data_IF_328812119600
#
_entry.id   IF_328812119600
#
_cell.length_a   1.000
_cell.length_b   1.000
_cell.length_c   1.000
_cell.angle_alpha   90.00
_cell.angle_beta   90.00
_cell.angle_gamma   90.00
#
_symmetry.space_group_name_H-M   'P 1'
#
loop_
_entity.id
_entity.type
_entity.pdbx_description
1 polymer ?
#
# COMPACT_ATOMS: atom_id res chain seq x y z
N UNK A 1 22.06 25.86 75.97
CA UNK A 1 21.37 24.75 74.79
C UNK A 1 21.79 24.92 73.72
N UNK A 2 23.32 24.69 73.42
CA UNK A 2 23.96 24.66 72.08
C UNK A 2 23.08 23.52 70.86
N UNK A 3 23.09 24.39 69.70
CA UNK A 3 23.01 23.72 68.69
C UNK A 3 23.83 23.18 68.42
N UNK A 4 24.24 21.40 67.85
CA UNK A 4 25.22 20.69 67.61
C UNK A 4 25.27 21.30 66.28
N UNK A 5 26.19 21.56 65.70
CA UNK A 5 27.10 22.40 64.47
C UNK A 5 26.53 21.60 63.28
N UNK A 6 26.45 20.63 63.16
CA UNK A 6 25.54 19.71 61.90
C UNK A 6 24.77 20.66 61.92
N UNK A 7 23.55 21.12 62.22
CA UNK A 7 22.74 21.71 62.02
C UNK A 7 22.78 23.49 61.87
N UNK A 8 23.63 24.07 62.22
CA UNK A 8 24.18 25.13 61.89
C UNK A 8 24.72 25.21 60.14
N UNK A 9 25.47 24.32 59.84
CA UNK A 9 25.89 23.98 58.27
C UNK A 9 24.44 23.74 57.46
N UNK A 10 23.45 22.96 57.87
CA UNK A 10 22.30 22.73 57.28
C UNK A 10 21.35 24.07 57.71
N UNK A 11 21.78 25.63 58.08
CA UNK A 11 21.19 26.40 58.02
C UNK A 11 21.69 27.54 57.29
N UNK A 12 22.40 27.17 56.21
CA UNK A 12 23.46 28.44 55.67
C UNK A 12 23.86 28.07 55.22
N UNK A 13 23.32 27.46 53.72
CA UNK A 13 23.97 26.70 52.36
C UNK A 13 25.31 27.63 51.88
N UNK A 14 26.55 27.37 52.34
CA UNK A 14 27.63 28.54 51.78
C UNK A 14 27.24 28.78 50.28
N UNK A 15 27.76 29.85 49.88
CA UNK A 15 27.61 30.33 48.63
C UNK A 15 27.99 29.35 47.36
N UNK A 16 28.68 28.31 47.52
CA UNK A 16 29.29 27.41 46.57
C UNK A 16 28.56 26.38 46.13
N UNK A 17 27.47 25.92 47.43
CA UNK A 17 26.56 24.78 47.55
C UNK A 17 25.37 25.42 46.75
N UNK A 18 24.85 26.74 46.94
CA UNK A 18 23.95 27.69 47.18
C UNK A 18 23.97 27.85 44.55
N UNK A 19 25.50 28.12 44.47
CA UNK A 19 26.09 28.03 42.84
C UNK A 19 25.37 26.58 42.09
N UNK A 20 25.92 25.50 43.19
CA UNK A 20 25.94 23.91 42.34
C UNK A 20 24.52 23.40 42.10
N UNK A 21 23.88 24.06 43.20
CA UNK A 21 22.69 23.89 43.55
C UNK A 21 21.69 24.76 42.11
N UNK A 22 22.05 26.25 41.57
CA UNK A 22 21.47 27.10 40.64
C UNK A 22 21.59 25.95 39.45
N UNK A 23 23.52 25.60 39.18
CA UNK A 23 23.76 25.32 38.04
C UNK A 23 22.77 23.85 37.87
N UNK A 24 22.84 23.63 38.48
CA UNK A 24 22.22 21.77 38.62
C UNK A 24 20.36 22.07 37.93
N UNK A 25 20.03 23.30 38.68
CA UNK A 25 18.61 23.63 38.43
C UNK A 25 18.60 24.46 37.25
N UNK A 26 19.50 25.31 36.74
CA UNK A 26 19.91 25.58 35.42
C UNK A 26 20.02 24.80 34.30
N UNK A 27 20.77 23.90 34.61
CA UNK A 27 21.17 22.52 33.27
C UNK A 27 19.69 21.24 33.23
N UNK A 28 19.50 21.48 34.05
CA UNK A 28 17.83 20.52 34.44
C UNK A 28 16.81 21.34 33.68
N UNK A 29 16.72 22.61 33.65
CA UNK A 29 15.72 23.15 32.79
C UNK A 29 15.90 23.40 31.80
N UNK A 30 17.39 23.80 31.55
CA UNK A 30 17.44 23.62 30.08
C UNK A 30 17.37 22.05 29.10
N UNK A 31 17.49 20.84 29.98
CA UNK A 31 17.53 19.66 29.40
C UNK A 31 16.11 19.73 29.03
N UNK A 32 15.54 20.06 30.47
CA UNK A 32 14.18 19.71 30.28
C UNK A 32 13.12 20.82 28.93
N UNK A 33 13.62 21.58 28.50
CA UNK A 33 13.47 22.72 27.67
C UNK A 33 13.92 21.95 26.47
N UNK A 34 15.05 21.58 26.21
CA UNK A 34 15.53 20.32 24.76
C UNK A 34 15.02 19.85 24.65
N UNK A 35 14.39 18.65 25.59
CA UNK A 35 13.89 17.83 25.50
C UNK A 35 12.44 18.15 24.67
N UNK A 36 11.76 19.17 25.57
CA UNK A 36 10.10 19.52 24.96
C UNK A 36 10.74 20.29 23.57
N UNK A 37 11.48 20.97 23.31
CA UNK A 37 11.54 21.32 22.06
C UNK A 37 11.16 20.39 21.10
N UNK A 38 13.06 19.17 21.30
CA UNK A 38 12.65 18.09 20.09
C UNK A 38 11.79 17.66 20.08
N UNK A 39 10.65 17.53 21.14
CA UNK A 39 9.54 16.65 21.67
C UNK A 39 7.78 17.42 20.42
N UNK A 40 8.50 18.87 20.48
CA UNK A 40 7.60 19.42 19.82
C UNK A 40 7.75 19.45 18.55
N UNK A 41 9.18 19.11 17.77
CA UNK A 41 9.71 19.39 16.59
C UNK A 41 9.34 17.76 16.11
N UNK A 42 9.04 16.81 16.80
CA UNK A 42 8.40 15.87 16.79
C UNK A 42 7.28 15.21 16.39
N UNK A 43 6.14 16.29 17.56
CA UNK A 43 4.59 16.90 17.22
C UNK A 43 4.24 17.41 16.67
N UNK A 44 4.62 18.50 15.98
CA UNK A 44 4.58 19.24 14.66
C UNK A 44 4.61 18.69 13.60
N UNK A 45 5.16 17.35 13.11
CA UNK A 45 5.47 17.14 11.87
C UNK A 45 4.12 16.35 11.28
N UNK A 46 4.59 16.88 9.83
CA UNK A 46 3.85 16.22 8.80
C UNK A 46 4.15 15.36 7.70
N UNK A 47 5.34 14.48 8.45
CA UNK A 47 6.03 13.44 7.75
C UNK A 47 6.59 12.64 8.68
N UNK A 48 7.17 11.54 8.05
CA UNK A 48 7.87 10.52 9.19
C UNK A 48 9.37 11.51 9.40
N UNK A 49 10.41 10.80 9.86
CA UNK A 49 11.69 11.60 10.62
C UNK A 49 12.01 11.55 8.97
N UNK A 50 12.49 10.21 8.35
CA UNK A 50 13.83 9.91 7.29
C UNK A 50 13.32 11.08 5.93
N UNK A 51 11.78 11.27 5.70
CA UNK A 51 11.31 11.92 4.55
C UNK A 51 11.70 14.09 5.20
N UNK A 52 11.73 13.81 6.14
CA UNK A 52 11.50 15.29 6.72
C UNK A 52 12.80 15.76 6.99
N UNK A 53 13.82 14.75 7.36
CA UNK A 53 15.50 15.33 7.23
C UNK A 53 15.97 15.32 5.68
N UNK A 54 15.10 14.84 4.56
CA UNK A 54 15.62 14.73 3.85
C UNK A 54 15.50 15.59 2.59
N UNK A 55 16.23 16.50 1.35
CA UNK A 55 15.98 17.17 0.46
C UNK A 55 15.21 16.57 -0.74
N UNK A 56 14.71 17.16 -1.85
CA UNK A 56 14.08 16.55 -2.45
C UNK A 56 15.09 16.42 -3.99
N UNK A 57 15.93 15.56 -4.34
CA UNK A 57 16.46 15.78 -5.68
C UNK A 57 15.19 16.01 -6.88
N UNK A 58 15.54 17.06 -7.36
CA UNK A 58 14.20 17.51 -8.23
C UNK A 58 14.76 17.03 -9.67
N UNK A 59 16.60 17.04 -9.76
CA UNK A 59 16.92 16.47 -11.34
C UNK A 59 16.26 14.56 -11.22
N UNK A 60 16.01 14.10 -10.85
CA UNK A 60 15.71 13.11 -10.65
C UNK A 60 14.07 12.69 -11.69
N UNK A 61 13.54 13.85 -11.79
CA UNK A 61 12.06 13.48 -12.69
C UNK A 61 12.79 14.54 -13.72
N UNK A 62 13.44 15.08 -13.71
CA UNK A 62 13.96 15.93 -15.34
C UNK A 62 13.89 14.88 -16.59
N UNK A 63 12.94 15.58 -17.79
CA UNK A 63 13.37 14.56 -18.62
C UNK A 63 12.68 13.08 -19.09
N UNK A 64 12.34 12.49 -17.93
CA UNK A 64 11.82 11.31 -17.48
C UNK A 64 10.20 10.85 -17.54
N UNK A 65 10.02 10.04 -17.58
CA UNK A 65 8.43 9.95 -18.21
C UNK A 65 7.28 8.99 -16.84
N UNK A 66 6.66 9.90 -16.34
CA UNK A 66 5.80 9.28 -15.39
C UNK A 66 4.26 9.19 -15.72
N UNK A 67 3.62 7.75 -15.16
CA UNK A 67 2.20 7.43 -15.31
C UNK A 67 1.77 7.46 -13.92
N UNK A 68 0.67 8.63 -13.92
CA UNK A 68 -0.08 8.19 -12.63
C UNK A 68 -1.17 8.14 -13.41
N UNK A 69 -2.10 7.43 -12.41
CA UNK A 69 -3.64 6.66 -11.96
C UNK A 69 -4.06 7.48 -11.12
N UNK A 70 -5.48 7.67 -11.30
CA UNK A 70 -6.17 8.62 -10.32
C UNK A 70 -5.64 9.94 -10.89
N UNK A 71 -5.39 10.30 -11.37
CA UNK A 71 -4.50 11.45 -11.95
C UNK A 71 -5.31 13.05 -12.07
N UNK A 72 -6.76 12.70 -12.11
CA UNK A 72 -7.70 14.02 -12.76
C UNK A 72 -8.13 14.77 -11.01
N UNK A 73 -8.12 14.38 -10.06
CA UNK A 73 -7.82 14.74 -8.82
C UNK A 73 -7.32 14.39 -7.34
N UNK A 74 -6.82 15.53 -6.93
CA UNK A 74 -6.14 14.97 -5.57
C UNK A 74 -5.11 14.88 -5.30
N UNK A 75 -4.27 14.37 -4.99
CA UNK A 75 -3.05 14.00 -4.67
C UNK A 75 -2.43 13.35 -5.97
N UNK A 76 -3.48 13.18 -6.92
CA UNK A 76 -2.98 12.59 -8.79
C UNK A 76 -2.52 13.72 -9.51
N UNK A 77 -3.31 14.64 -9.08
CA UNK A 77 -3.41 16.10 -9.85
C UNK A 77 -1.81 17.21 -9.39
N UNK A 78 -2.29 16.88 -7.96
CA UNK A 78 -0.99 17.79 -6.94
C UNK A 78 0.05 16.88 -8.22
N UNK A 79 0.42 15.52 -7.67
CA UNK A 79 1.35 15.07 -8.85
C UNK A 79 1.39 15.53 -9.99
N UNK A 80 0.95 15.50 -11.24
CA UNK A 80 0.85 15.98 -12.40
C UNK A 80 1.31 17.76 -12.52
N UNK A 81 0.87 18.38 -11.62
CA UNK A 81 0.88 19.64 -11.63
C UNK A 81 2.66 19.69 -11.13
N UNK A 82 2.81 19.23 -10.09
CA UNK A 82 4.89 19.17 -9.55
C UNK A 82 5.70 18.43 -10.52
N UNK A 83 5.08 17.46 -11.06
CA UNK A 83 6.11 16.55 -12.03
C UNK A 83 6.12 17.22 -13.59
N UNK A 84 4.83 18.08 -13.97
CA UNK A 84 5.23 18.79 -15.47
C UNK A 84 6.46 20.05 -14.73
N UNK A 85 6.23 20.77 -13.99
CA UNK A 85 6.80 21.81 -13.11
C UNK A 85 8.38 21.43 -13.01
N UNK A 86 8.87 20.01 -12.68
CA UNK A 86 9.98 19.37 -12.76
C UNK A 86 10.81 19.02 -14.49
N UNK A 87 9.72 19.58 -15.47
CA UNK A 87 10.31 19.15 -16.89
C UNK A 87 10.02 17.81 -17.02
N UNK A 88 9.37 16.88 -16.22
CA UNK A 88 8.82 15.71 -16.19
C UNK A 88 7.57 15.20 -17.34
N UNK A 89 7.77 14.36 -18.38
CA UNK A 89 6.88 14.04 -18.93
C UNK A 89 5.37 13.41 -18.22
N UNK A 90 4.21 13.44 -18.78
CA UNK A 90 3.78 13.12 -17.83
C UNK A 90 2.24 12.28 -18.83
N UNK A 91 1.79 10.95 -18.51
CA UNK A 91 1.29 9.74 -19.04
C UNK A 91 -0.11 10.07 -17.58
N UNK A 92 -1.08 10.77 -18.17
CA UNK A 92 -2.17 11.15 -16.99
C UNK A 92 -3.49 10.18 -17.42
N UNK A 93 -3.61 9.74 -16.09
CA UNK A 93 -5.31 8.15 -16.33
C UNK A 93 -6.39 8.04 -14.99
N UNK A 94 -7.38 8.56 -15.75
CA UNK A 94 -8.67 8.15 -14.82
C UNK A 94 -9.87 7.97 -15.88
N UNK A 95 -11.21 7.94 -15.62
CA UNK A 95 -12.16 7.32 -16.10
C UNK A 95 -12.27 8.01 -17.56
N UNK A 96 -12.60 9.61 -17.24
CA UNK A 96 -13.64 10.55 -17.95
C UNK A 96 -12.05 11.50 -18.53
N UNK A 97 -12.07 11.00 -19.99
CA UNK A 97 -11.33 12.31 -20.70
C UNK A 97 -11.64 13.63 -20.71
N UNK A 98 -12.23 13.93 -20.10
CA UNK A 98 -12.68 15.68 -20.02
C UNK A 98 -12.04 16.26 -18.78
N UNK A 99 -11.77 15.17 -18.11
CA UNK A 99 -11.33 15.96 -16.41
C UNK A 99 -9.48 15.89 -17.01
N UNK A 100 -9.23 14.76 -17.70
CA UNK A 100 -7.79 14.33 -17.93
C UNK A 100 -7.89 15.66 -18.63
N UNK A 101 -8.13 16.22 -19.24
CA UNK A 101 -7.90 17.53 -20.33
C UNK A 101 -7.77 18.80 -19.68
N UNK A 102 -8.92 18.86 -17.88
CA UNK A 102 -8.80 19.96 -17.47
C UNK A 102 -7.80 19.64 -16.19
N UNK A 103 -7.16 18.91 -16.34
CA UNK A 103 -5.75 18.28 -15.54
C UNK A 103 -4.72 18.36 -16.05
N UNK A 104 -4.49 18.11 -17.38
CA UNK A 104 -3.26 18.62 -18.11
C UNK A 104 -3.47 20.24 -17.76
N UNK A 105 -4.19 20.86 -18.22
CA UNK A 105 -4.28 22.51 -18.83
C UNK A 105 -4.00 23.30 -17.39
N UNK A 106 -4.26 22.84 -15.95
CA UNK A 106 -4.29 23.01 -15.17
C UNK A 106 -2.90 22.58 -14.84
N UNK A 107 -2.27 22.03 -14.80
CA UNK A 107 -0.87 21.33 -14.56
C UNK A 107 0.04 22.01 -15.96
N UNK A 108 -0.06 22.58 -17.05
CA UNK A 108 0.53 23.59 -18.00
C UNK A 108 0.62 24.75 -17.41
N UNK A 109 -1.23 25.45 -16.82
CA UNK A 109 -0.82 26.64 -16.00
C UNK A 109 -0.01 26.66 -14.94
N UNK A 110 0.45 25.38 -13.89
CA UNK A 110 0.72 25.74 -12.63
C UNK A 110 2.71 25.69 -13.08
N UNK A 111 2.91 24.77 -14.24
CA UNK A 111 3.88 24.79 -14.48
C UNK A 111 4.33 26.32 -15.28
N UNK A 112 3.84 26.93 -15.83
CA UNK A 112 4.31 28.88 -16.32
C UNK A 112 4.27 29.37 -14.83
N UNK A 113 3.14 29.17 -14.09
CA UNK A 113 3.58 30.11 -13.64
C UNK A 113 4.41 29.88 -12.20
N UNK A 114 5.17 28.74 -12.36
CA UNK A 114 6.61 28.36 -11.52
C UNK A 114 7.57 28.34 -12.79
N UNK A 115 7.53 29.24 -14.17
CA UNK A 115 8.78 29.68 -15.00
C UNK A 115 9.08 28.42 -15.53
N UNK A 116 8.30 27.59 -16.12
CA UNK A 116 8.66 26.42 -16.72
C UNK A 116 7.86 26.02 -17.13
N UNK A 117 8.18 26.38 -18.69
CA UNK A 117 7.36 26.08 -20.06
C UNK A 117 6.97 24.80 -20.68
N UNK A 118 5.52 24.02 -20.65
CA UNK A 118 4.70 23.03 -21.05
C UNK A 118 4.07 23.14 -22.09
N UNK A 119 4.22 22.27 -22.88
CA UNK A 119 3.02 22.06 -23.61
C UNK A 119 2.76 21.22 -23.82
N UNK A 120 0.60 20.97 -24.63
CA UNK A 120 0.64 19.61 -24.51
C UNK A 120 0.80 18.26 -25.05
N UNK A 121 1.93 18.42 -26.06
CA UNK A 121 3.04 17.30 -26.28
C UNK A 121 3.46 17.03 -25.13
N UNK A 122 3.66 17.71 -23.91
CA UNK A 122 4.57 17.04 -22.52
C UNK A 122 3.18 16.16 -21.84
N UNK A 123 2.47 16.05 -22.32
CA UNK A 123 1.23 14.74 -21.47
C UNK A 123 0.66 13.89 -22.29
N UNK A 124 0.64 12.85 -21.92
CA UNK A 124 -0.47 12.05 -23.02
C UNK A 124 -1.48 11.32 -21.66
N UNK A 125 -2.74 11.46 -22.37
CA UNK A 125 -4.26 11.04 -21.73
C UNK A 125 -4.68 9.81 -21.71
N UNK A 126 -4.60 8.94 -21.02
CA UNK A 126 -4.80 7.54 -21.39
C UNK A 126 -6.44 7.29 -20.41
N UNK A 127 -7.16 7.59 -20.57
CA UNK A 127 -8.62 7.11 -20.14
C UNK A 127 -8.69 5.53 -19.88
N UNK A 128 -8.64 5.08 -18.86
CA UNK A 128 -9.69 3.83 -18.55
C UNK A 128 -9.82 3.74 -16.91
N UNK A 129 -10.51 2.36 -17.21
CA UNK A 129 -11.06 2.35 -15.64
C UNK A 129 -10.42 1.15 -15.27
N UNK A 130 -10.08 1.47 -13.51
CA UNK A 130 -9.63 0.06 -12.94
C UNK A 130 -10.57 -0.96 -12.93
N UNK A 131 -11.74 -0.96 -13.01
CA UNK A 131 -12.81 -2.09 -12.73
C UNK A 131 -12.79 -2.76 -13.67
N UNK A 132 -11.65 -2.34 -15.31
CA UNK A 132 -12.00 -3.13 -16.71
C UNK A 132 -10.43 -3.55 -16.68
N UNK A 133 -9.69 -4.72 -16.66
CA UNK A 133 -8.61 -5.13 -16.19
C UNK A 133 -8.54 -5.47 -17.74
N UNK A 134 -9.29 -6.11 -18.50
CA UNK A 134 -8.90 -6.77 -20.18
C UNK A 134 -9.08 -5.61 -20.55
N UNK A 135 -8.98 -4.13 -20.48
CA UNK A 135 -8.03 -2.90 -21.14
C UNK A 135 -7.10 -2.60 -21.02
N UNK A 136 -6.63 -3.14 -19.80
CA UNK A 136 -4.84 -2.50 -19.40
C UNK A 136 -3.77 -2.89 -20.67
N UNK A 137 -3.75 -3.79 -21.23
CA UNK A 137 -2.71 -4.28 -22.00
C UNK A 137 -2.56 -3.36 -22.90
N UNK A 138 -3.81 -3.02 -23.55
CA UNK A 138 -3.81 -2.09 -24.86
C UNK A 138 -3.12 -1.06 -24.87
N UNK A 139 -3.84 -0.53 -23.03
CA UNK A 139 -3.45 1.16 -22.68
C UNK A 139 -1.74 0.99 -22.50
N UNK A 140 -1.68 0.15 -20.95
CA UNK A 140 -0.31 0.20 -21.34
C UNK A 140 0.87 -0.36 -22.73
N UNK A 141 0.33 -0.76 -23.08
CA UNK A 141 0.76 -0.64 -24.86
C UNK A 141 1.25 1.23 -25.32
N UNK A 142 0.09 1.44 -25.51
CA UNK A 142 -0.01 3.31 -25.71
C UNK A 142 1.10 3.94 -25.25
N UNK A 143 0.74 3.62 -23.54
CA UNK A 143 1.64 4.33 -22.63
C UNK A 143 2.90 4.46 -22.95
N UNK A 144 3.20 3.12 -23.25
CA UNK A 144 5.00 2.60 -23.60
C UNK A 144 5.05 3.69 -25.12
N UNK A 145 4.71 3.54 -25.73
CA UNK A 145 5.17 3.52 -27.34
C UNK A 145 5.40 5.53 -27.32
N UNK A 146 4.43 5.94 -26.57
CA UNK A 146 4.31 7.64 -26.43
C UNK A 146 5.89 8.14 -26.70
N UNK A 147 6.55 7.80 -25.75
CA UNK A 147 7.94 8.36 -25.60
C UNK A 147 9.11 7.11 -25.50
N UNK A 148 8.90 5.48 -25.72
CA UNK A 148 9.53 4.56 -25.58
C UNK A 148 10.02 4.07 -24.37
N UNK A 149 9.26 4.37 -22.94
CA UNK A 149 9.74 3.81 -21.76
C UNK A 149 8.50 4.82 -20.95
N UNK A 150 8.93 4.13 -20.09
CA UNK A 150 8.12 4.50 -18.71
C UNK A 150 8.87 4.20 -17.31
N UNK A 151 9.34 5.83 -16.54
CA UNK A 151 10.17 5.82 -15.85
C UNK A 151 9.58 5.53 -14.47
N UNK A 152 8.30 6.33 -14.35
CA UNK A 152 7.78 6.33 -13.03
C UNK A 152 6.45 6.03 -13.05
N UNK A 153 5.73 4.89 -12.16
CA UNK A 153 4.72 4.62 -12.20
C UNK A 153 3.95 5.16 -10.71
N UNK A 154 3.49 5.75 -10.96
CA UNK A 154 2.58 6.21 -9.63
C UNK A 154 1.06 5.51 -8.99
N UNK A 155 1.01 4.21 -8.92
CA UNK A 155 -0.05 3.85 -8.45
C UNK A 155 -0.83 4.14 -7.31
N UNK A 156 -1.97 5.10 -8.14
CA UNK A 156 -2.64 5.91 -7.22
C UNK A 156 -4.04 6.12 -7.26
N UNK A 157 -4.74 5.33 -8.18
CA UNK A 157 -6.11 5.31 -8.04
C UNK A 157 -6.39 4.81 -7.29
N UNK A 158 -7.85 4.79 -7.21
CA UNK A 158 -8.30 3.90 -5.95
C UNK A 158 -9.65 4.93 -5.40
N UNK A 159 -10.89 4.11 -4.50
CA UNK A 159 -12.14 4.38 -3.87
C UNK A 159 -12.18 4.03 -3.09
N UNK A 160 -12.83 5.23 -2.00
CA UNK A 160 -13.03 4.95 -0.63
C UNK A 160 -14.39 4.56 -0.38
N UNK A 161 -14.26 3.55 0.90
CA UNK A 161 -15.80 3.66 1.41
C UNK A 161 -16.21 3.84 3.31
N UNK A 162 -16.56 3.75 3.08
CA UNK A 162 -17.61 3.65 5.01
C UNK A 162 -18.83 3.05 5.11
N UNK A 163 -18.63 2.05 6.02
CA UNK A 163 -19.57 1.41 6.46
C UNK A 163 -18.87 0.60 7.49
N UNK A 164 -19.98 0.12 8.44
CA UNK A 164 -19.57 -1.07 9.26
C UNK A 164 -19.60 -2.47 8.34
N UNK A 165 -18.75 -3.06 8.81
CA UNK A 165 -18.39 -4.46 7.98
C UNK A 165 -19.48 -5.47 7.96
N UNK A 166 -20.83 -5.41 7.47
CA UNK A 166 -22.39 -6.19 7.36
C UNK A 166 -21.78 -6.36 5.43
N UNK A 167 -23.09 -7.39 5.73
CA UNK A 167 -22.81 -7.80 3.90
C UNK A 167 -23.46 -6.76 2.99
N UNK A 168 -22.11 -6.52 2.27
CA UNK A 168 -22.42 -5.78 1.35
C UNK A 168 -21.98 -5.83 0.09
N UNK A 169 -22.54 -5.44 -1.10
CA UNK A 169 -21.93 -5.41 -2.16
C UNK A 169 -20.55 -4.86 -2.83
N UNK A 170 -20.21 -3.90 -1.79
CA UNK A 170 -19.40 -2.63 -2.11
C UNK A 170 -17.99 -3.06 -2.07
N UNK A 171 -17.75 -4.30 -1.28
CA UNK A 171 -16.38 -5.13 -0.68
C UNK A 171 -15.73 -5.50 -1.65
N UNK A 172 -16.43 -6.39 -2.81
CA UNK A 172 -15.58 -6.93 -3.79
C UNK A 172 -15.48 -5.57 -4.76
N UNK A 173 -15.89 -4.23 -4.93
CA UNK A 173 -15.58 -3.40 -6.14
C UNK A 173 -14.64 -2.37 -5.40
N UNK A 174 -14.26 -2.52 -4.05
CA UNK A 174 -13.20 -2.06 -3.51
C UNK A 174 -12.26 -2.71 -3.16
N UNK A 175 -11.91 -4.10 -3.31
CA UNK A 175 -10.97 -5.15 -3.11
C UNK A 175 -10.35 -5.13 -5.11
N UNK A 176 -11.14 -4.71 -5.58
CA UNK A 176 -10.97 -5.11 -6.96
C UNK A 176 -10.48 -4.09 -7.79
N UNK A 177 -10.87 -2.39 -7.55
CA UNK A 177 -10.17 -1.37 -7.93
C UNK A 177 -9.04 -0.93 -6.79
N UNK A 178 -8.78 -1.28 -5.54
CA UNK A 178 -8.02 -1.04 -4.65
C UNK A 178 -6.56 -1.99 -4.61
N UNK A 179 -6.63 -3.23 -4.64
CA UNK A 179 -5.65 -4.46 -4.82
C UNK A 179 -5.71 -4.85 -5.62
N UNK A 180 -6.68 -5.56 -6.19
CA UNK A 180 -6.62 -6.78 -7.68
C UNK A 180 -6.11 -6.51 -8.99
N UNK A 181 -7.16 -5.00 -9.25
CA UNK A 181 -6.42 -4.04 -10.65
C UNK A 181 -5.45 -3.49 -10.29
N UNK A 182 -4.97 -2.80 -9.38
CA UNK A 182 -3.65 -2.54 -9.11
C UNK A 182 -2.10 -3.32 -9.37
N UNK A 183 -2.49 -4.72 -8.53
CA UNK A 183 -1.40 -5.64 -9.17
C UNK A 183 -1.46 -6.01 -10.70
N UNK A 184 -2.67 -6.20 -11.17
CA UNK A 184 -2.56 -6.83 -12.89
C UNK A 184 -2.30 -5.55 -13.19
N UNK A 185 -2.10 -4.17 -12.97
CA UNK A 185 -1.71 -3.01 -13.80
C UNK A 185 -0.51 -3.33 -13.61
N UNK A 186 0.54 -3.05 -12.28
CA UNK A 186 1.55 -3.29 -12.12
C UNK A 186 2.14 -4.49 -12.48
N UNK A 187 1.85 -5.61 -12.57
CA UNK A 187 2.49 -6.71 -13.12
C UNK A 187 2.55 -6.34 -15.01
N UNK A 188 1.91 -6.08 -15.13
CA UNK A 188 2.00 -5.18 -16.87
C UNK A 188 3.02 -4.50 -17.01
N UNK A 189 3.33 -3.58 -16.16
CA UNK A 189 4.78 -2.03 -16.50
C UNK A 189 6.07 -2.28 -15.75
N UNK A 190 5.94 -3.59 -14.79
CA UNK A 190 6.97 -3.81 -13.80
C UNK A 190 7.53 -4.78 -14.52
N UNK A 191 7.06 -5.61 -16.17
CA UNK A 191 7.74 -6.54 -16.63
C UNK A 191 8.66 -6.02 -17.76
N UNK A 192 7.93 -4.37 -18.09
CA UNK A 192 8.84 -3.05 -19.03
C UNK A 192 10.03 -2.16 -18.49
N UNK A 193 9.84 -2.33 -16.90
CA UNK A 193 10.39 -1.75 -16.46
C UNK A 193 12.09 -2.62 -16.13
N UNK A 194 11.61 -3.64 -15.93
CA UNK A 194 13.07 -4.79 -15.85
C UNK A 194 13.29 -4.90 -17.34
N UNK A 195 12.86 -4.98 -18.59
CA UNK A 195 13.17 -5.16 -20.04
C UNK A 195 13.88 -3.59 -19.76
N UNK A 196 13.52 -2.73 -19.46
CA UNK A 196 13.94 -1.35 -19.46
C UNK A 196 15.21 -1.27 -18.77
N UNK A 197 15.83 -2.07 -17.74
CA UNK A 197 16.48 -1.57 -16.64
C UNK A 197 16.73 -0.48 -15.85
N UNK A 198 15.88 0.10 -16.02
CA UNK A 198 15.12 1.13 -14.74
C UNK A 198 13.39 1.72 -14.93
N UNK A 199 13.31 1.55 -13.54
CA UNK A 199 11.48 1.97 -13.11
C UNK A 199 11.92 2.17 -11.78
N UNK A 200 10.54 2.98 -11.57
CA UNK A 200 9.93 3.38 -10.23
C UNK A 200 8.87 3.42 -9.78
N UNK A 201 8.47 2.38 -8.72
CA UNK A 201 6.74 2.36 -8.93
C UNK A 201 6.62 3.21 -7.40
N UNK A 202 5.80 3.67 -7.18
CA UNK A 202 5.29 4.68 -6.06
C UNK A 202 3.84 4.04 -6.07
N UNK A 203 3.63 3.28 -4.62
CA UNK A 203 2.40 2.94 -4.79
C UNK A 203 1.73 4.20 -3.64
N UNK A 204 0.71 4.88 -3.60
CA UNK A 204 -0.16 4.99 -2.62
C UNK A 204 -1.26 4.61 -1.95
N UNK A 205 -0.82 3.84 -0.64
CA UNK A 205 -1.11 3.01 0.28
C UNK A 205 -2.33 4.28 1.06
N UNK A 206 -2.03 3.83 2.41
CA UNK A 206 -2.81 4.53 3.63
C UNK A 206 -2.17 4.07 4.97
N UNK A 207 -2.25 5.13 5.39
CA UNK A 207 -1.92 4.80 7.07
C UNK A 207 -3.12 3.61 7.48
N UNK A 208 -4.21 3.73 6.85
CA UNK A 208 -5.25 2.92 7.05
C UNK A 208 -4.66 1.12 6.75
N UNK A 209 -3.64 0.80 5.98
CA UNK A 209 -3.15 -0.18 5.87
C UNK A 209 -2.55 -0.86 7.42
N UNK A 210 -1.96 -0.32 8.09
CA UNK A 210 -1.76 -0.41 9.38
C UNK A 210 -2.18 -0.73 10.55
N UNK A 211 -3.29 0.75 9.94
CA UNK A 211 -3.93 1.00 11.83
C UNK A 211 -5.27 1.21 11.42
N UNK A 212 -6.23 0.25 11.30
CA UNK A 212 -7.54 -0.11 10.76
C UNK A 212 -8.08 0.39 11.81
N UNK A 213 -9.33 1.26 11.24
CA UNK A 213 -10.12 2.02 12.13
C UNK A 213 -11.53 0.95 12.07
N UNK A 214 -12.36 1.02 12.81
CA UNK A 214 -14.16 0.43 12.08
C UNK A 214 -14.59 1.01 11.40
N UNK A 215 -15.22 0.62 10.38
CA UNK A 215 -15.92 1.50 9.63
C UNK A 215 -15.23 1.63 7.94
N UNK A 216 -14.22 1.19 8.31
CA UNK A 216 -13.36 1.24 7.37
C UNK A 216 -12.39 -0.25 6.51
N UNK A 217 -12.89 -1.56 7.14
CA UNK A 217 -12.84 -2.63 6.69
C UNK A 217 -11.76 -2.84 5.64
N UNK A 218 -13.03 -2.75 4.72
CA UNK A 218 -12.85 -3.15 3.59
C UNK A 218 -11.49 -2.20 2.65
N UNK A 219 -11.94 -1.09 3.11
CA UNK A 219 -11.04 -0.05 2.48
C UNK A 219 -9.72 -0.31 3.37
N UNK A 220 -9.40 -0.55 3.95
CA UNK A 220 -8.08 -1.27 5.27
C UNK A 220 -7.53 -2.66 5.02
N UNK A 221 -8.44 -3.45 4.34
CA UNK A 221 -7.80 -4.93 4.00
C UNK A 221 -7.55 -4.57 2.40
N UNK A 222 -8.03 -3.75 1.67
CA UNK A 222 -7.59 -3.51 0.55
C UNK A 222 -6.36 -2.83 0.39
N UNK A 223 -5.88 -2.43 1.14
CA UNK A 223 -4.68 -1.20 1.43
C UNK A 223 -3.85 -2.11 1.70
N UNK A 224 -4.32 -2.47 2.82
CA UNK A 224 -2.78 -3.89 3.57
C UNK A 224 -2.72 -4.82 2.89
N UNK A 225 -3.46 -5.41 2.16
CA UNK A 225 -2.89 -6.30 0.54
C UNK A 225 -2.29 -5.64 -0.12
N UNK A 226 -2.37 -4.26 -0.55
CA UNK A 226 -1.92 -3.68 -1.38
C UNK A 226 -0.05 -3.35 -0.92
N UNK A 227 -0.32 -2.68 0.40
CA UNK A 227 1.31 -2.46 0.72
C UNK A 227 2.22 -4.06 1.11
N UNK A 228 1.22 -5.03 1.46
CA UNK A 228 2.48 -6.17 1.43
C UNK A 228 2.91 -6.83 0.21
N UNK A 229 1.70 -7.00 -0.72
CA UNK A 229 2.14 -6.69 -2.93
C UNK A 229 3.81 -5.97 -2.93
N UNK A 230 3.23 -4.39 -2.57
CA UNK A 230 4.54 -3.23 -2.45
C UNK A 230 6.17 -4.10 -1.82
N UNK A 231 5.94 -4.64 -0.72
CA UNK A 231 7.20 -5.47 -0.44
C UNK A 231 7.27 -6.46 -0.66
N UNK A 232 6.73 -7.38 -1.21
CA UNK A 232 6.89 -9.01 -1.87
C UNK A 232 7.34 -8.41 -3.09
N UNK A 233 6.91 -7.37 -3.95
CA UNK A 233 7.32 -7.28 -5.58
C UNK A 233 8.66 -6.41 -5.23
N UNK A 234 9.08 -5.45 -3.83
CA UNK A 234 10.64 -5.02 -4.40
C UNK A 234 11.57 -5.78 -3.32
N UNK A 235 11.21 -6.91 -2.44
CA UNK A 235 12.05 -7.78 -2.36
C UNK A 235 12.67 -8.76 -3.69
N UNK A 236 10.86 -9.32 -4.46
CA UNK A 236 11.27 -10.09 -5.61
C UNK A 236 12.23 -9.49 -6.66
N UNK A 237 12.31 -8.29 -6.64
CA UNK A 237 13.16 -7.39 -8.09
C UNK A 237 14.47 -7.09 -7.14
N UNK A 238 14.75 -7.16 -5.52
CA UNK A 238 16.11 -7.02 -5.52
C UNK A 238 16.74 -8.80 -5.58
N UNK A 239 15.74 -9.70 -5.58
CA UNK A 239 16.17 -11.10 -5.64
C UNK A 239 16.58 -11.47 -7.14
N UNK A 240 16.20 -11.04 -7.98
CA UNK A 240 16.50 -11.29 -9.07
C UNK A 240 17.64 -9.85 -9.77
N UNK A 241 17.94 -9.40 -8.80
CA UNK A 241 18.89 -8.10 -8.65
C UNK A 241 18.56 -7.00 -9.72
N UNK A 242 17.41 -6.71 -10.31
CA UNK A 242 16.84 -5.45 -11.43
C UNK A 242 17.06 -4.53 -10.54
N UNK A 243 17.48 -3.39 -11.35
CA UNK A 243 17.65 -1.96 -10.84
C UNK A 243 16.36 -1.49 -10.01
N UNK A 244 15.22 -1.83 -10.60
CA UNK A 244 13.53 -1.45 -10.69
C UNK A 244 13.26 -1.41 -9.05
N UNK A 245 13.08 -0.18 -8.58
CA UNK A 245 12.41 0.30 -7.27
C UNK A 245 11.36 0.57 -6.71
N UNK A 246 10.93 0.29 -5.73
CA UNK A 246 9.97 0.54 -5.30
C UNK A 246 9.73 1.07 -3.90
N UNK A 247 8.89 2.25 -3.93
CA UNK A 247 8.40 2.81 -2.74
C UNK A 247 7.12 2.63 -2.14
N UNK A 248 6.45 2.59 -1.27
CA UNK A 248 4.92 2.93 -0.54
C UNK A 248 4.93 3.98 0.59
N UNK A 249 3.69 4.81 -0.04
CA UNK A 249 3.48 5.97 0.52
C UNK A 249 1.68 5.22 1.62
N UNK A 250 2.18 6.30 2.79
CA UNK A 250 1.11 6.05 3.55
C UNK A 250 0.75 7.42 4.06
N UNK A 251 -0.20 7.56 3.35
CA UNK A 251 -0.90 9.02 3.42
C UNK A 251 -2.00 8.44 4.84
N UNK A 252 -2.10 9.79 5.48
CA UNK A 252 -3.63 10.11 6.55
C UNK A 252 -4.46 10.58 6.30
N UNK A 253 -5.18 11.58 6.88
CA UNK A 253 -5.87 12.65 6.36
C UNK A 253 -5.50 13.57 5.61
N UNK A 254 -6.03 13.27 4.11
CA UNK A 254 -5.66 14.71 3.24
C UNK A 254 -6.77 15.19 2.50
N UNK A 255 -6.78 16.22 2.17
CA UNK A 255 -8.09 17.02 1.84
C UNK A 255 -8.09 16.88 0.37
N UNK A 256 -8.98 16.15 -0.27
CA UNK A 256 -9.26 15.66 -1.42
C UNK A 256 -10.76 15.30 -1.42
N UNK A 257 -11.32 15.53 -2.52
CA UNK A 257 -12.62 15.05 -2.91
C UNK A 257 -12.74 13.10 -2.88
N UNK A 258 -11.69 12.58 -2.69
CA UNK A 258 -12.33 11.05 -2.35
C UNK A 258 -13.17 10.68 -1.08
N UNK A 259 -12.88 11.44 -0.33
CA UNK A 259 -13.95 11.18 0.81
C UNK A 259 -14.88 11.80 0.44
N UNK A 260 -15.76 12.93 0.00
CA UNK A 260 -16.75 12.95 -0.75
C UNK A 260 -17.67 12.05 -1.62
N UNK A 261 -16.76 11.23 -2.26
CA UNK A 261 -17.20 9.98 -3.20
C UNK A 261 -17.35 8.33 -2.36
N UNK A 262 -17.09 9.16 -1.09
CA UNK A 262 -17.11 7.74 -0.16
C UNK A 262 -18.39 6.88 -0.65
N UNK A 263 -17.96 5.14 -0.99
CA UNK A 263 -19.09 4.78 -0.97
C UNK A 263 -19.48 3.95 -0.24
N UNK A 264 -21.31 4.19 -0.05
CA UNK A 264 -22.03 3.60 1.36
C UNK A 264 -22.35 1.98 0.87
N UNK A 265 -22.39 1.42 2.03
CA UNK A 265 -22.46 0.13 1.64
C UNK A 265 -23.84 -0.42 0.97
N UNK A 266 -24.49 0.53 0.43
CA UNK A 266 -25.24 0.58 -0.44
C UNK A 266 -25.34 0.31 -2.47
N UNK A 267 -23.72 0.91 -2.34
CA UNK A 267 -22.97 1.65 -3.79
C UNK A 267 -22.96 2.26 -3.96
N UNK A 268 -24.19 3.32 -3.81
CA UNK A 268 -24.07 4.72 -3.71
C UNK A 268 -23.37 5.98 -3.14
N UNK A 269 -22.90 6.63 -3.92
CA UNK A 269 -22.32 8.06 -3.59
C UNK A 269 -23.12 9.14 -2.45
N UNK A 270 -23.19 9.77 -1.60
CA UNK A 270 -23.69 10.97 -1.09
C UNK A 270 -23.59 12.12 -2.08
N UNK A 271 -24.87 12.78 -2.86
CA UNK A 271 -25.01 13.89 -3.21
C UNK A 271 -25.05 14.96 -1.38
N UNK A 272 -24.51 16.28 -1.46
CA UNK A 272 -24.21 17.02 0.10
C UNK A 272 -23.39 16.62 0.00
N UNK A 273 -22.02 18.09 0.51
CA UNK A 273 -20.74 17.61 1.19
C UNK A 273 -21.30 18.02 2.63
N UNK A 274 -20.97 16.86 3.57
CA UNK A 274 -20.40 16.59 4.63
C UNK A 274 -18.70 15.77 4.22
N UNK A 275 -18.12 17.02 4.47
CA UNK A 275 -16.64 16.57 4.71
C UNK A 275 -16.34 16.09 6.27
N UNK A 276 -16.01 14.90 6.62
CA UNK A 276 -15.85 14.44 7.68
C UNK A 276 -14.30 15.57 8.19
N UNK A 277 -14.75 15.78 9.51
CA UNK A 277 -13.73 16.63 10.01
C UNK A 277 -12.55 16.55 10.29
N UNK A 278 -12.00 14.95 10.46
CA UNK A 278 -10.64 15.22 10.24
C UNK A 278 -9.90 15.23 8.70
N UNK A 279 -10.84 15.05 7.69
CA UNK A 279 -10.90 15.19 6.41
C UNK A 279 -10.07 16.54 6.37
N UNK A 280 -10.70 17.46 6.63
CA UNK A 280 -11.26 19.12 6.69
C UNK A 280 -9.90 19.66 7.30
N UNK A 281 -9.67 18.79 8.31
CA UNK A 281 -8.27 19.34 9.09
C UNK A 281 -6.88 18.70 8.59
N UNK A 282 -7.01 17.87 7.39
CA UNK A 282 -5.96 16.95 7.52
C UNK A 282 -4.90 17.68 5.90
N UNK A 283 -3.57 17.12 5.60
CA UNK A 283 -2.74 17.71 4.76
C UNK A 283 -3.95 18.12 3.51
N UNK A 284 -2.73 19.28 2.71
CA UNK A 284 -3.41 19.17 1.16
C UNK A 284 -2.76 18.49 0.29
N UNK A 285 -3.31 17.90 -0.85
CA UNK A 285 -2.67 17.13 -1.90
C UNK A 285 -1.69 17.49 -2.11
N UNK A 286 -1.03 18.92 -2.14
CA UNK A 286 -0.16 19.83 -2.70
C UNK A 286 1.07 19.37 -1.92
N UNK A 287 0.67 19.22 -0.36
CA UNK A 287 1.93 19.49 0.28
C UNK A 287 2.40 17.90 0.75
N UNK A 288 1.28 16.71 0.13
CA UNK A 288 1.06 15.52 0.40
C UNK A 288 2.71 14.66 -0.77
N UNK A 289 2.14 15.65 -1.92
CA UNK A 289 2.54 15.29 -3.27
C UNK A 289 4.13 15.79 -2.79
N UNK A 290 4.28 16.96 -2.64
CA UNK A 290 5.74 17.67 -2.44
C UNK A 290 6.54 16.66 -1.92
N UNK A 291 6.03 15.78 -0.47
CA UNK A 291 6.65 14.87 0.61
C UNK A 291 6.61 13.37 -0.05
N UNK A 292 5.60 13.25 -0.85
CA UNK A 292 5.54 11.82 -1.82
C UNK A 292 7.20 12.62 -2.69
N UNK A 293 6.96 12.88 -3.49
CA UNK A 293 8.72 12.76 -4.95
C UNK A 293 9.71 13.35 -3.74
N UNK A 294 9.79 13.99 -2.64
CA UNK A 294 10.87 13.93 -1.50
C UNK A 294 11.27 12.72 -1.29
N UNK A 295 10.46 11.93 -0.30
CA UNK A 295 11.13 10.89 -0.17
C UNK A 295 11.63 9.76 -1.57
N UNK A 296 10.66 9.05 -2.12
CA UNK A 296 10.64 8.71 -3.37
C UNK A 296 12.03 8.97 -4.29
N UNK A 297 12.64 10.23 -4.66
CA UNK A 297 13.56 10.91 -5.13
C UNK A 297 14.89 10.61 -4.76
N UNK A 298 15.13 10.12 -3.45
CA UNK A 298 16.09 9.61 -2.46
C UNK A 298 16.13 7.74 -1.90
N UNK A 299 14.97 7.04 -2.76
CA UNK A 299 15.03 6.15 -2.74
C UNK A 299 14.07 5.34 -1.72
N UNK A 300 13.70 6.39 -0.72
CA UNK A 300 12.91 5.57 0.67
C UNK A 300 12.05 4.65 0.03
N UNK A 301 11.79 3.31 0.31
CA UNK A 301 11.37 2.16 0.34
C UNK A 301 10.11 2.68 1.06
N UNK A 302 9.58 3.39 2.64
CA UNK A 302 8.12 3.52 2.89
C UNK A 302 8.39 5.18 3.31
N UNK A 303 7.15 5.90 3.12
CA UNK A 303 7.00 7.31 3.33
C UNK A 303 5.80 7.45 4.51
N UNK A 304 5.96 7.66 5.16
CA UNK A 304 4.31 8.33 6.08
C UNK A 304 4.50 9.88 6.10
N UNK A 305 2.76 10.47 5.77
CA UNK A 305 2.86 11.72 5.70
C UNK A 305 1.45 11.97 6.16
N UNK A 306 1.13 12.26 7.36
CA UNK A 306 0.35 12.80 8.16
C UNK A 306 0.68 13.93 9.46
N UNK A 307 -0.62 14.57 9.87
CA UNK A 307 -0.44 15.57 10.99
C UNK A 307 -0.32 14.42 12.53
N UNK A 308 0.31 15.18 13.22
CA UNK A 308 -0.45 14.39 14.98
C UNK A 308 -1.76 14.72 14.84
N UNK A 309 -2.85 13.84 15.32
CA UNK A 309 -2.14 12.16 15.86
C UNK A 309 -1.90 11.07 15.16
N UNK A 310 -2.14 10.82 13.75
CA UNK A 310 -1.98 10.13 13.32
C UNK A 310 -0.59 9.58 13.23
N UNK A 311 0.27 10.53 12.94
CA UNK A 311 1.64 9.80 12.51
C UNK A 311 2.40 9.40 14.08
N UNK A 312 1.58 10.19 15.37
CA UNK A 312 2.38 9.40 16.53
C UNK A 312 1.73 8.36 16.80
N UNK A 313 0.31 7.74 16.38
CA UNK A 313 -0.23 6.70 16.40
C UNK A 313 -0.02 5.89 15.73
N UNK A 314 0.52 6.35 14.37
CA UNK A 314 1.30 4.93 13.45
C UNK A 314 2.78 4.52 13.96
N UNK A 315 3.60 5.31 15.04
CA UNK A 315 4.81 4.93 15.45
C UNK A 315 4.82 4.16 16.65
N UNK A 316 3.55 4.68 17.12
CA UNK A 316 3.13 3.79 18.90
C UNK A 316 2.36 2.27 17.95
N UNK A 317 1.39 2.32 17.00
CA UNK A 317 1.63 0.72 16.39
C UNK A 317 2.38 -0.06 15.70
N UNK A 318 3.53 0.84 15.23
CA UNK A 318 4.63 -0.16 14.92
C UNK A 318 5.98 -0.52 16.02
N UNK A 319 5.89 0.34 16.86
CA UNK A 319 6.98 0.41 17.88
C UNK A 319 6.17 -0.66 19.14
N UNK A 320 5.02 -0.18 19.56
CA UNK A 320 4.53 -0.97 20.75
C UNK A 320 3.15 -1.01 20.48
N UNK A 321 2.59 -2.11 19.56
CA UNK A 321 1.33 -2.23 18.82
C UNK A 321 0.17 -2.85 20.04
N UNK A 322 0.63 -2.86 21.18
CA UNK A 322 -0.51 -4.03 22.06
C UNK A 322 -0.91 -2.76 22.73
N UNK A 323 0.20 -1.65 23.19
CA UNK A 323 -0.56 -0.83 23.81
C UNK A 323 -1.18 0.61 23.08
N UNK A 324 -0.41 0.49 21.78
CA UNK A 324 -1.53 1.36 20.77
C UNK A 324 -3.03 0.77 20.73
N UNK A 325 -3.42 -1.03 20.35
CA UNK A 325 -4.64 -1.00 20.40
C UNK A 325 -5.30 -1.11 21.70
N UNK A 326 -4.61 -1.37 22.66
CA UNK A 326 -5.75 -1.09 23.82
C UNK A 326 -6.19 0.07 23.80
N UNK A 327 -5.46 1.44 23.57
CA UNK A 327 -6.17 2.66 23.81
C UNK A 327 -7.20 2.95 22.40
N UNK A 328 -7.59 2.11 21.17
CA UNK A 328 -8.12 2.01 20.14
C UNK A 328 -9.55 1.26 20.90
N UNK A 329 -9.42 -0.13 21.15
CA UNK A 329 -9.82 -0.86 21.60
C UNK A 329 -10.93 -0.33 22.64
N UNK A 330 -10.67 0.57 23.73
CA UNK A 330 -11.22 1.73 24.98
C UNK A 330 -11.92 2.27 24.39
N UNK A 331 -11.72 2.69 22.95
CA UNK A 331 -12.47 4.14 22.68
C UNK A 331 -13.39 3.40 21.06
N UNK A 332 -13.20 2.03 20.87
CA UNK A 332 -14.19 1.17 19.94
C UNK A 332 -15.50 1.28 20.05
N UNK A 333 -16.26 1.36 21.06
CA UNK A 333 -17.84 1.77 21.52
C UNK A 333 -18.28 3.12 20.71
N UNK A 334 -16.82 4.07 21.23
CA UNK A 334 -17.51 5.72 20.80
C UNK A 334 -17.26 5.83 19.54
N UNK A 335 -16.35 5.47 18.59
CA UNK A 335 -16.02 5.11 17.18
C UNK A 335 -16.91 4.33 16.49
N UNK A 336 -17.66 3.25 16.76
CA UNK A 336 -19.00 2.47 16.34
C UNK A 336 -19.84 3.82 16.01
N UNK A 337 -20.15 3.87 17.64
CA UNK A 337 -21.37 5.06 17.53
C UNK A 337 -21.29 6.51 16.41
N UNK A 338 -20.15 6.90 16.78
CA UNK A 338 -19.68 7.89 15.74
C UNK A 338 -19.88 7.36 14.15
N UNK A 339 -19.38 6.64 13.52
CA UNK A 339 -19.42 6.24 12.40
C UNK A 339 -21.20 5.45 11.98
N UNK A 340 -21.87 5.14 12.80
CA UNK A 340 -23.90 5.63 12.96
C UNK A 340 -24.27 6.76 12.60
N UNK A 341 -23.63 7.54 13.51
CA UNK A 341 -24.23 9.01 13.62
C UNK A 341 -23.83 9.51 12.45
N UNK A 342 -22.70 9.34 11.74
CA UNK A 342 -22.28 10.27 10.45
C UNK A 342 -22.81 9.11 9.23
N UNK A 343 -22.68 7.85 9.26
CA UNK A 343 -23.85 7.68 7.97
C UNK A 343 -25.25 7.94 7.86
N UNK A 344 -25.46 7.93 9.85
CA UNK A 344 -27.08 8.43 9.44
C UNK A 344 -27.01 9.97 9.10
N UNK A 345 -26.47 11.01 9.75
CA UNK A 345 -26.81 11.71 9.22
C UNK A 345 -26.39 12.61 7.41
N UNK A 346 -25.32 11.53 7.09
CA UNK A 346 -24.80 11.67 5.38
C UNK A 346 -26.44 11.04 4.76
N UNK A 347 -26.52 10.20 5.33
CA UNK A 347 -28.30 9.21 4.62
C UNK A 347 -29.67 10.28 4.82
N UNK A 348 -29.62 11.42 5.78
CA UNK A 348 -30.27 12.41 5.45
C UNK A 348 -30.55 13.17 4.81
N UNK A 349 -28.53 13.68 4.10
CA UNK A 349 -28.69 15.12 3.51
C UNK A 349 -28.99 14.35 2.37
N UNK A 350 -28.47 12.93 2.04
CA UNK A 350 -28.87 12.29 0.56
C UNK A 350 -30.14 12.07 0.06
N UNK A 351 -31.17 11.98 1.39
CA UNK A 351 -32.11 12.14 1.08
C UNK A 351 -32.95 13.27 0.33
N UNK A 352 -32.68 14.27 1.50
CA UNK A 352 -32.88 15.72 1.60
C UNK A 352 -32.75 16.10 -0.28
N UNK A 353 -30.86 15.88 -0.54
CA UNK A 353 -30.57 16.44 -1.75
C UNK A 353 -31.58 15.37 -2.95
N UNK A 354 -32.09 14.56 -2.61
CA UNK A 354 -33.24 13.80 -3.80
C UNK A 354 -34.70 14.19 -3.59
N UNK A 355 -35.09 15.36 -3.11
CA UNK A 355 -36.63 16.14 -2.99
C UNK A 355 -37.27 15.53 -1.85
N UNK A 356 -37.28 13.79 -0.95
CA UNK A 356 -38.27 13.18 -0.20
C UNK A 356 -37.90 13.24 0.45
N UNK A 357 -37.19 14.41 1.12
CA UNK A 357 -37.33 15.20 2.84
C UNK A 357 -38.68 15.88 3.36
N UNK A 358 -39.12 15.75 4.32
CA UNK A 358 -40.45 16.23 5.39
C UNK A 358 -39.28 17.29 6.38
N UNK A 359 -39.33 18.51 6.16
CA UNK A 359 -38.50 19.71 6.75
C UNK A 359 -38.72 19.50 8.41
N UNK A 360 -38.12 18.65 8.99
CA UNK A 360 -37.79 18.36 10.26
C UNK A 360 -36.14 18.28 10.94
N UNK A 361 -35.38 18.51 11.90
CA UNK A 361 -34.30 18.12 11.99
C UNK A 361 -33.90 16.18 11.82
N UNK A 362 -32.39 16.17 11.91
CA UNK A 362 -32.23 14.71 11.72
C UNK A 362 -33.06 13.95 13.15
N UNK A 363 -32.88 12.93 13.13
CA UNK A 363 -33.58 12.19 14.07
C UNK A 363 -32.24 11.89 15.06
N UNK A 364 -32.44 12.34 16.27
CA UNK A 364 -31.26 11.78 16.99
C UNK A 364 -32.05 10.62 18.17
N UNK A 365 -31.18 9.61 18.21
CA UNK A 365 -31.21 8.74 19.72
C UNK A 365 -31.06 9.13 20.45
N UNK A 366 -31.89 8.83 21.64
CA UNK A 366 -31.89 8.78 23.15
C UNK A 366 -30.56 8.88 23.61
N UNK A 367 -29.69 9.42 24.27
CA UNK A 367 -28.22 8.90 25.23
C UNK A 367 -28.37 7.41 25.65
N UNK A 368 -27.68 6.29 24.82
CA UNK A 368 -27.84 5.13 25.62
C UNK A 368 -28.33 3.66 24.59
N UNK A 369 -28.84 4.64 23.38
CA UNK A 369 -29.11 3.40 22.59
C UNK A 369 -28.07 2.53 21.69
N UNK A 370 -27.48 2.00 22.35
CA UNK A 370 -25.92 1.06 21.99
C UNK A 370 -26.37 -0.22 21.59
N UNK A 371 -25.58 -0.64 20.71
CA UNK A 371 -25.69 -1.74 19.76
C UNK A 371 -26.87 -3.13 20.61
N UNK A 372 -26.64 -3.27 22.15
CA UNK A 372 -27.86 -3.93 22.78
C UNK A 372 -29.15 -3.92 22.41
N UNK A 373 -29.79 -2.89 22.05
CA UNK A 373 -30.69 -2.68 22.05
C UNK A 373 -31.22 -3.11 20.40
N UNK A 374 -30.70 -3.06 19.31
CA UNK A 374 -31.06 -2.77 18.32
C UNK A 374 -31.58 -4.84 17.84
N UNK A 375 -31.21 -5.55 18.65
CA UNK A 375 -31.39 -6.87 18.08
C UNK A 375 -32.53 -7.07 18.41
N UNK A 376 -33.43 -6.38 18.49
CA UNK A 376 -35.13 -6.51 18.27
C UNK A 376 -36.44 -5.79 17.81
N UNK A 377 -35.95 -5.41 16.57
CA UNK A 377 -36.14 -4.83 15.74
C UNK A 377 -36.37 -5.42 14.34
N UNK A 378 -37.29 -6.22 13.70
CA UNK A 378 -37.16 -7.11 12.39
C UNK A 378 -37.49 -5.88 11.87
N UNK A 379 -36.10 -5.39 10.68
CA UNK A 379 -36.53 -4.99 9.53
C UNK A 379 -35.59 -5.84 8.71
N UNK A 380 -35.09 -7.23 8.32
CA UNK A 380 -34.36 -7.22 7.35
C UNK A 380 -35.59 -7.70 6.41
N UNK A 381 -34.91 -7.18 5.18
CA UNK A 381 -35.56 -7.24 3.93
C UNK A 381 -34.69 -8.58 3.47
N UNK A 382 -35.68 -9.45 3.43
CA UNK A 382 -35.24 -10.38 3.20
C UNK A 382 -34.38 -10.81 1.62
N UNK A 383 -33.16 -11.00 2.13
CA UNK A 383 -32.03 -11.22 1.02
C UNK A 383 -31.80 -13.16 0.69
N UNK A 384 -32.38 -13.28 -0.09
CA UNK A 384 -32.16 -14.95 0.10
C UNK A 384 -31.39 -15.83 0.52
N UNK A 385 -31.37 -16.51 1.01
CA UNK A 385 -30.30 -17.63 1.89
C UNK A 385 -29.15 -18.01 0.80
N UNK A 386 -28.16 -17.64 0.42
CA UNK A 386 -26.98 -18.49 -0.36
C UNK A 386 -27.19 -19.68 -0.41
N UNK A 387 -27.35 -19.85 -1.94
CA UNK A 387 -27.54 -21.41 -2.54
C UNK A 387 -26.37 -22.09 -2.27
N UNK A 388 -26.39 -23.05 -2.12
CA UNK A 388 -24.96 -23.55 -1.83
C UNK A 388 -24.50 -24.12 -3.54
N UNK A 389 -23.69 -24.22 -4.05
CA UNK A 389 -23.16 -24.79 -4.93
C UNK A 389 -23.12 -26.29 -4.75
N UNK A 390 -23.48 -27.04 -5.36
CA UNK A 390 -23.50 -28.46 -6.06
C UNK A 390 -23.30 -29.51 -4.98
N UNK A 391 -24.51 -30.15 -4.68
CA UNK A 391 -24.52 -31.76 -4.11
C UNK A 391 -23.85 -32.85 -5.34
N UNK A 392 -22.58 -32.83 -4.67
CA UNK A 392 -21.94 -34.24 -5.31
C UNK A 392 -22.74 -35.24 -4.80
N UNK A 393 -23.72 -37.00 -5.45
CA UNK A 393 -24.37 -37.90 -5.08
C UNK A 393 -23.19 -38.89 -4.58
N UNK A 394 -23.96 -39.37 -2.88
CA UNK A 394 -23.16 -39.96 -2.37
C UNK A 394 -22.73 -41.55 -3.08
N UNK A 395 -21.93 -41.98 -4.00
CA UNK A 395 -21.35 -43.25 -3.87
C UNK A 395 -20.55 -43.33 -2.57
N UNK A 396 -20.70 -45.01 -2.48
CA UNK A 396 -20.22 -45.78 -0.96
C UNK A 396 -18.66 -46.07 -1.74
N UNK A 397 -17.92 -46.70 -1.37
CA UNK A 397 -16.64 -47.29 -1.15
C UNK A 397 -16.54 -47.61 0.27
N UNK A 398 -16.80 -49.13 0.07
CA UNK A 398 -16.38 -49.94 1.02
C UNK A 398 -14.67 -50.11 0.75
N UNK A 399 -13.76 -50.55 1.42
CA UNK A 399 -12.11 -50.70 1.37
C UNK A 399 -12.37 -52.01 0.43
N UNK A 400 -11.03 -52.01 0.10
CA UNK A 400 -9.88 -52.48 0.36
C UNK A 400 -9.36 -52.91 -1.68
N UNK A 401 -7.38 -52.55 -0.90
CA UNK A 401 -6.78 -53.67 -1.86
C UNK A 401 -6.35 -52.88 -3.49
N UNK A 402 -5.54 -52.26 -3.93
CA UNK A 402 -4.20 -52.77 -4.37
C UNK A 402 -3.46 -51.39 -4.62
N UNK A 403 -2.28 -51.77 -4.78
CA UNK A 403 -0.82 -51.59 -6.25
C UNK A 403 -0.56 -50.01 -5.62
N UNK A 404 0.41 -49.14 -5.64
CA UNK A 404 1.33 -48.49 -6.41
C UNK A 404 2.13 -48.64 -7.85
N UNK A 405 2.40 -47.69 -8.18
CA UNK A 405 1.96 -46.75 -9.45
C UNK A 405 3.11 -46.72 -10.43
N UNK A 406 2.58 -46.90 -12.03
CA UNK A 406 3.20 -46.60 -12.66
C UNK A 406 3.36 -45.62 -13.64
N UNK A 407 4.09 -44.61 -13.71
CA UNK A 407 4.96 -43.91 -15.10
C UNK A 407 3.80 -43.74 -16.28
N UNK A 408 3.70 -42.43 -16.53
CA UNK A 408 3.30 -42.06 -17.99
C UNK A 408 4.37 -41.55 -19.00
N UNK A 409 5.05 -41.81 -19.72
CA UNK A 409 6.12 -41.41 -21.07
C UNK A 409 5.29 -40.82 -22.09
N UNK A 410 5.38 -39.85 -22.60
CA UNK A 410 5.23 -39.04 -23.76
C UNK A 410 5.56 -39.57 -24.85
N UNK A 411 5.00 -39.90 -25.82
CA UNK A 411 6.04 -40.17 -27.26
C UNK A 411 4.88 -40.07 -28.37
N UNK A 412 5.12 -39.32 -29.54
CA UNK A 412 4.69 -38.81 -30.75
C UNK A 412 4.63 -40.44 -31.55
N UNK A 413 3.90 -40.43 -32.70
CA UNK A 413 4.53 -41.41 -33.31
C UNK A 413 3.16 -40.81 -34.56
N UNK A 414 3.76 -40.14 -35.44
CA UNK A 414 3.24 -40.28 -37.29
C UNK A 414 2.68 -41.48 -37.65
N UNK A 415 1.63 -41.96 -38.56
CA UNK A 415 1.44 -42.55 -39.86
C UNK A 415 -0.20 -42.54 -40.08
N UNK A 416 -1.06 -42.76 -41.12
CA UNK A 416 -0.53 -42.52 -42.19
C UNK A 416 -1.73 -42.66 -43.16
N UNK A 417 -2.23 -42.42 -44.41
CA UNK A 417 -2.83 -42.69 -45.35
C UNK A 417 -3.65 -41.18 -45.45
N UNK A 418 -4.10 -41.01 -46.72
CA UNK A 418 -3.84 -41.61 -48.36
C UNK A 418 -4.03 -40.68 -49.44
N UNK A 419 -3.49 -40.72 -50.48
CA UNK A 419 -3.45 -40.16 -51.83
C UNK A 419 -3.92 -38.90 -52.41
N UNK A 420 -2.76 -38.66 -53.29
CA UNK A 420 -3.03 -38.21 -55.26
C UNK A 420 -2.40 -36.36 -54.89
N UNK A 421 -1.65 -35.99 -55.55
CA UNK A 421 -1.16 -36.63 -57.04
C UNK A 421 -0.09 -34.95 -57.51
N UNK A 422 0.71 -35.46 -58.84
CA UNK A 422 1.24 -34.41 -59.54
C UNK A 422 2.46 -33.65 -58.85
N UNK A 423 3.69 -34.22 -59.79
CA UNK A 423 5.11 -33.68 -60.68
C UNK A 423 5.53 -32.87 -60.52
N UNK A 424 6.87 -32.77 -60.22
CA UNK A 424 8.15 -33.55 -61.71
C UNK A 424 9.44 -33.13 -60.67
N UNK A 425 10.49 -34.32 -61.68
CA UNK A 425 11.82 -33.81 -60.86
C UNK A 425 12.56 -33.57 -60.17
N UNK A 426 13.51 -34.58 -60.03
CA UNK A 426 14.94 -34.45 -59.84
C UNK A 426 15.73 -34.35 -60.57
N UNK A 427 17.76 -34.53 -60.49
CA UNK A 427 18.26 -34.33 -59.30
C UNK A 427 19.76 -33.84 -59.76
N UNK A 428 20.33 -34.02 -58.88
CA UNK A 428 20.81 -33.52 -57.73
C UNK A 428 22.35 -33.27 -57.08
N UNK A 429 23.19 -33.43 -56.36
CA UNK A 429 24.67 -33.90 -55.74
C UNK A 429 25.27 -32.40 -54.57
N UNK A 430 25.75 -33.01 -53.51
CA UNK A 430 26.89 -33.78 -52.92
C UNK A 430 27.28 -33.65 -51.88
N UNK A 431 27.42 -34.86 -50.96
CA UNK A 431 28.73 -34.97 -50.50
C UNK A 431 29.41 -33.88 -49.51
N UNK A 432 29.98 -34.08 -47.81
CA UNK A 432 29.87 -35.73 -47.36
C UNK A 432 30.41 -35.52 -46.19
N UNK A 433 30.64 -36.06 -45.45
CA UNK A 433 31.56 -36.58 -43.92
C UNK A 433 32.66 -35.44 -43.37
N UNK A 434 33.06 -35.83 -42.24
CA UNK A 434 32.60 -36.69 -41.35
C UNK A 434 33.30 -36.34 -40.09
N UNK A 435 32.76 -36.42 -38.36
CA UNK A 435 33.18 -36.35 -37.52
C UNK A 435 33.93 -37.91 -36.91
N UNK A 436 34.91 -38.01 -35.96
CA UNK A 436 35.04 -39.34 -34.90
C UNK A 436 36.16 -38.80 -33.66
N UNK A 437 36.11 -39.14 -32.93
CA UNK A 437 35.73 -39.98 -32.19
C UNK A 437 36.14 -39.68 -30.54
N UNK A 438 35.47 -39.78 -29.63
CA UNK A 438 34.89 -40.81 -28.55
C UNK A 438 36.45 -41.21 -27.77
N UNK A 439 36.60 -41.11 -25.81
CA UNK A 439 36.11 -41.95 -25.21
C UNK A 439 36.01 -41.72 -23.91
N UNK A 440 35.15 -42.47 -23.28
CA UNK A 440 34.22 -42.76 -22.15
C UNK A 440 35.36 -42.95 -20.84
N UNK A 441 34.78 -42.65 -19.49
CA UNK A 441 34.20 -43.58 -18.09
C UNK A 441 33.52 -43.05 -17.20
N UNK A 442 32.54 -44.29 -17.04
CA UNK A 442 31.76 -43.53 -16.14
C UNK A 442 31.84 -44.92 -14.81
N UNK A 443 31.53 -44.34 -13.33
CA UNK A 443 31.36 -45.55 -12.49
C UNK A 443 30.82 -44.72 -11.59
N UNK A 444 29.39 -45.31 -11.00
CA UNK A 444 28.67 -44.98 -9.93
C UNK A 444 28.52 -44.82 -8.29
N UNK A 445 28.26 -44.30 -7.55
CA UNK A 445 27.69 -44.94 -6.65
C UNK A 445 26.34 -44.28 -5.89
N UNK A 446 25.30 -44.59 -5.99
CA UNK A 446 24.19 -44.74 -5.43
C UNK A 446 23.80 -43.38 -3.71
N UNK A 447 23.03 -42.59 -4.15
CA UNK A 447 22.27 -42.20 -3.00
C UNK A 447 20.78 -42.79 -2.73
N UNK A 448 20.94 -42.83 -1.00
CA UNK A 448 19.78 -43.14 -0.35
C UNK A 448 18.55 -41.92 -0.57
N UNK A 449 17.27 -42.70 -0.71
CA UNK A 449 15.95 -41.76 -0.45
C UNK A 449 15.68 -40.67 0.64
N UNK A 450 15.06 -39.73 0.74
CA UNK A 450 14.51 -39.16 1.39
C UNK A 450 13.65 -39.44 1.98
N UNK A 451 13.20 -39.48 3.27
CA UNK A 451 12.18 -39.11 4.51
C UNK A 451 11.96 -37.93 5.11
N UNK A 452 10.90 -37.20 4.74
CA UNK A 452 10.04 -36.26 6.14
C UNK A 452 10.75 -34.79 5.34
N UNK A 453 9.83 -34.03 5.51
CA UNK A 453 10.18 -32.69 5.44
C UNK A 453 9.38 -31.65 6.65
N UNK A 454 9.43 -32.43 7.98
CA UNK A 454 9.26 -32.00 9.14
C UNK A 454 10.65 -32.01 9.84
N UNK A 455 11.20 -32.66 9.82
CA UNK A 455 12.32 -32.74 10.91
C UNK A 455 13.81 -32.07 10.17
N UNK A 456 13.87 -31.53 9.20
CA UNK A 456 14.61 -30.93 8.63
C UNK A 456 14.21 -29.45 9.15
N UNK A 457 13.35 -28.57 9.49
CA UNK A 457 13.40 -27.84 10.25
C UNK A 457 13.78 -27.34 11.65
N UNK A 458 13.09 -28.29 12.17
CA UNK A 458 13.33 -28.78 14.01
C UNK A 458 15.13 -28.51 13.81
N UNK A 459 15.48 -29.25 12.97
CA UNK A 459 17.05 -29.31 13.08
C UNK A 459 18.14 -28.20 12.80
N UNK A 460 17.04 -26.99 11.95
CA UNK A 460 17.54 -25.92 11.69
C UNK A 460 17.69 -24.95 12.61
N UNK A 461 16.17 -25.10 13.45
CA UNK A 461 16.02 -24.13 14.42
C UNK A 461 16.59 -24.62 15.57
N UNK A 462 16.47 -25.74 15.79
CA UNK A 462 17.95 -26.14 17.28
C UNK A 462 19.00 -26.02 16.86
N UNK A 463 19.67 -25.96 15.41
CA UNK A 463 21.39 -25.10 15.13
C UNK A 463 21.38 -23.62 14.94
N UNK A 464 20.53 -23.10 14.67
CA UNK A 464 20.27 -21.31 15.07
C UNK A 464 20.22 -21.34 16.22
N UNK A 465 19.61 -22.21 17.04
CA UNK A 465 20.06 -21.61 18.88
C UNK A 465 20.70 -22.44 19.61
N UNK A 466 21.52 -23.39 18.80
CA UNK A 466 22.79 -23.84 19.49
C UNK A 466 23.70 -22.58 19.18
N UNK A 467 23.71 -21.97 18.02
CA UNK A 467 25.28 -21.21 17.38
C UNK A 467 24.61 -19.93 18.11
N UNK A 468 23.20 -19.82 18.47
CA UNK A 468 23.34 -18.24 19.37
C UNK A 468 23.50 -18.33 20.91
N UNK A 469 23.85 -19.66 21.28
CA UNK A 469 24.04 -20.34 22.36
C UNK A 469 25.33 -19.92 22.57
N UNK A 470 26.20 -20.27 21.74
CA UNK A 470 27.70 -20.15 21.64
C UNK A 470 28.33 -18.63 21.22
N UNK A 471 27.88 -17.91 20.81
CA UNK A 471 27.67 -16.04 21.14
C UNK A 471 27.83 -15.51 22.39
N UNK A 472 26.87 -16.38 23.26
CA UNK A 472 26.93 -16.07 24.59
C UNK A 472 28.07 -16.46 25.59
N UNK A 473 29.13 -17.37 25.02
CA UNK A 473 29.93 -17.65 26.31
C UNK A 473 31.43 -17.06 25.62
N UNK A 474 31.35 -16.51 24.95
CA UNK A 474 32.76 -15.55 24.46
C UNK A 474 32.77 -14.12 24.98
N UNK A 475 32.07 -14.05 26.28
CA UNK A 475 32.81 -12.75 27.32
C UNK A 475 32.79 -12.68 28.57
N UNK A 476 34.02 -14.11 28.90
CA UNK A 476 34.56 -13.73 30.13
C UNK A 476 35.57 -14.39 30.35
N UNK A 477 36.58 -13.92 29.60
CA UNK A 477 38.09 -14.02 30.04
C UNK A 477 39.00 -12.81 29.00
N UNK A 478 39.29 -11.65 29.47
CA UNK A 478 39.93 -10.72 29.32
C UNK A 478 39.27 -9.57 30.18
N UNK A 479 39.83 -9.56 31.54
CA UNK A 479 39.95 -8.59 32.53
C UNK A 479 40.11 -8.11 34.07
#
# INVERSE_FOLDING_TARGET
MEMPAVVQFLSAPGPLLALVFFFFLWTSATLLRLLWVSMAALLLRDCDLATKLLTERKTYWKNRVAWITGASSGIGLSLCRLLAARRCFVILSSRKKEDLISARDDAIDYSQRHGVKRSPEDFLLLPFDMKKPETFFGVVDEGRQWKGRIDFLFSNAGVACRGMMLPSSIDNEILQVNLLSQMEFVKLIVARMIQQQYGHIIFTNSMSARTTLGGRTAYSTAKGGLLNFSYGLSRELRGMGSPVRVTTVLPGYIRTSLCDRELYADGTVPKGVHVAKDIRTGLSSDRTAELMLRGSSRGLSEIWIGKNPDLFYMYAMYYVPDIANLVVDYGASSYARNIEEEIRQRRYVARRARGNGTGGPPPVDEPGAGFKKRKASEDVVHSAPFSSPLSFPPERHQRDEDASPASVPYEMATHAGERRSRGDSLPPAKDGKATAESKSRANSRVLPDAYGPIETVANAISDAVSQLGRFGSMGSDTA
#
